data_IF_224544257251
#
_entry.id   IF_224544257251
#
_cell.length_a   1.000
_cell.length_b   1.000
_cell.length_c   1.000
_cell.angle_alpha   90.00
_cell.angle_beta   90.00
_cell.angle_gamma   90.00
#
_symmetry.space_group_name_H-M   'P 1'
#
loop_
_entity.id
_entity.type
_entity.pdbx_description
1 polymer ?
#
# COMPACT_ATOMS: atom_id res chain seq x y z
N UNK A 1 17.39 28.73 -26.78
CA UNK A 1 16.21 28.89 -25.54
C UNK A 1 16.91 27.71 -24.65
N UNK A 2 17.10 28.51 -23.44
CA UNK A 2 17.23 27.35 -22.25
C UNK A 2 16.50 26.53 -22.04
N UNK A 3 16.61 25.45 -21.74
CA UNK A 3 15.92 24.45 -20.99
C UNK A 3 15.29 25.01 -19.77
N UNK A 4 13.94 24.81 -19.17
CA UNK A 4 13.68 24.84 -17.74
C UNK A 4 13.87 23.46 -17.09
N UNK A 5 14.78 23.91 -16.24
CA UNK A 5 15.20 22.43 -15.36
C UNK A 5 13.81 22.82 -14.36
N UNK A 6 12.74 22.33 -14.52
CA UNK A 6 11.57 21.77 -13.82
C UNK A 6 12.07 20.11 -13.17
N UNK A 7 12.63 20.33 -12.13
CA UNK A 7 12.76 18.97 -11.61
C UNK A 7 11.43 18.60 -11.12
N UNK A 8 10.97 17.74 -10.92
CA UNK A 8 9.71 17.23 -10.31
C UNK A 8 9.32 17.48 -8.94
N UNK A 9 8.57 18.07 -8.54
CA UNK A 9 8.48 18.15 -6.78
C UNK A 9 8.66 17.26 -6.12
N UNK A 10 9.76 17.49 -5.10
CA UNK A 10 10.50 16.57 -4.38
C UNK A 10 9.23 16.58 -3.13
N UNK A 11 8.64 15.14 -2.94
CA UNK A 11 7.77 14.44 -2.00
C UNK A 11 8.82 15.82 -0.84
N UNK A 12 7.62 16.41 -0.16
CA UNK A 12 8.69 17.05 1.30
C UNK A 12 8.80 15.77 2.28
N UNK A 13 9.96 15.84 2.53
CA UNK A 13 10.22 14.58 3.24
C UNK A 13 9.04 14.90 5.08
N UNK A 14 9.31 13.74 5.40
CA UNK A 14 8.06 13.94 7.18
C UNK A 14 9.37 13.81 8.13
N UNK A 15 8.68 14.33 9.24
CA UNK A 15 9.86 13.81 10.20
C UNK A 15 9.36 12.87 10.75
N UNK A 16 10.34 11.56 11.07
CA UNK A 16 10.07 10.73 11.54
C UNK A 16 9.42 10.66 12.97
N UNK A 17 8.48 9.77 12.94
CA UNK A 17 8.08 9.76 14.82
C UNK A 17 8.09 8.39 15.42
N UNK A 18 9.33 7.86 16.18
CA UNK A 18 8.95 6.26 16.22
C UNK A 18 7.40 6.21 17.18
N UNK A 19 7.09 4.78 16.96
CA UNK A 19 5.38 4.62 17.35
C UNK A 19 5.70 4.32 19.51
N UNK A 20 4.84 4.49 19.84
CA UNK A 20 5.04 4.55 21.75
C UNK A 20 4.99 3.09 21.63
N UNK A 21 4.84 1.77 20.52
CA UNK A 21 5.88 0.37 20.67
C UNK A 21 7.08 0.00 20.48
N UNK A 22 7.48 1.06 19.75
CA UNK A 22 9.26 1.26 19.05
C UNK A 22 9.82 2.14 20.43
N UNK A 23 9.33 2.96 20.58
CA UNK A 23 10.40 3.22 21.96
C UNK A 23 10.46 2.22 22.80
N UNK A 24 8.90 1.91 23.40
CA UNK A 24 8.99 0.68 24.69
C UNK A 24 9.65 -0.49 24.26
N UNK A 25 10.02 -0.72 23.27
CA UNK A 25 10.94 -2.05 22.26
C UNK A 25 12.66 -1.52 22.64
N UNK A 26 12.91 -0.40 22.78
CA UNK A 26 13.90 0.35 22.70
C UNK A 26 14.37 0.32 23.90
N UNK A 27 13.76 0.86 24.71
CA UNK A 27 13.69 1.01 26.42
C UNK A 27 13.68 -0.56 27.15
N UNK A 28 13.07 -1.28 26.44
CA UNK A 28 13.40 -2.95 27.08
C UNK A 28 14.56 -3.48 26.72
N UNK A 29 14.86 -3.35 26.38
CA UNK A 29 16.39 -3.83 24.91
C UNK A 29 17.17 -3.43 26.58
N UNK A 30 17.40 -1.31 26.50
CA UNK A 30 18.31 -0.82 27.57
C UNK A 30 18.30 -1.28 29.17
N UNK A 31 16.83 -1.49 29.05
CA UNK A 31 16.70 -1.88 30.19
C UNK A 31 17.16 -3.14 30.82
N UNK A 32 16.59 -4.26 29.92
CA UNK A 32 17.51 -5.78 30.20
C UNK A 32 18.79 -5.63 29.88
N UNK A 33 19.88 -4.92 29.06
CA UNK A 33 20.86 -5.11 29.11
C UNK A 33 21.31 -4.91 30.72
N UNK A 34 20.86 -3.16 30.90
CA UNK A 34 21.77 -2.66 32.17
C UNK A 34 21.36 -3.47 33.57
N UNK A 35 20.35 -4.39 33.37
CA UNK A 35 19.54 -5.25 34.63
C UNK A 35 20.25 -6.29 34.33
N UNK A 36 21.36 -7.20 33.44
CA UNK A 36 21.97 -8.23 33.25
C UNK A 36 23.61 -7.95 33.50
N UNK A 37 23.83 -6.34 33.37
CA UNK A 37 24.75 -6.10 33.91
C UNK A 37 25.19 -5.45 35.75
N UNK A 38 23.95 -5.38 35.88
CA UNK A 38 24.07 -5.66 37.61
C UNK A 38 23.44 -6.81 37.79
N UNK A 39 23.01 -7.44 37.99
CA UNK A 39 22.43 -8.91 38.16
C UNK A 39 22.30 -9.92 37.27
N UNK A 40 23.13 -10.70 36.74
CA UNK A 40 23.53 -11.57 35.82
C UNK A 40 22.48 -12.50 35.50
N UNK A 41 22.00 -12.98 36.92
CA UNK A 41 20.91 -14.07 37.42
C UNK A 41 19.96 -13.91 37.07
N UNK A 42 19.11 -12.63 36.58
CA UNK A 42 18.20 -12.01 35.42
C UNK A 42 18.31 -12.57 33.83
N UNK A 43 19.62 -13.23 33.64
CA UNK A 43 18.99 -13.55 32.46
C UNK A 43 18.14 -13.76 31.85
N UNK A 44 17.57 -15.52 32.52
CA UNK A 44 16.25 -15.93 32.15
C UNK A 44 14.70 -14.77 31.73
N UNK A 45 14.69 -14.14 32.63
CA UNK A 45 13.56 -13.05 32.46
C UNK A 45 13.98 -11.83 31.62
N UNK A 46 15.07 -11.36 31.15
CA UNK A 46 15.60 -10.82 30.13
C UNK A 46 15.61 -11.26 28.85
N UNK A 47 15.87 -12.63 28.68
CA UNK A 47 15.60 -13.03 27.53
C UNK A 47 14.08 -13.61 27.33
N UNK A 48 13.23 -13.57 28.12
CA UNK A 48 11.75 -13.85 28.01
C UNK A 48 11.01 -12.38 27.62
N UNK A 49 11.25 -11.48 28.15
CA UNK A 49 10.99 -10.03 27.78
C UNK A 49 11.12 -9.70 26.54
N UNK A 50 13.01 -10.05 25.81
CA UNK A 50 13.44 -9.61 24.60
C UNK A 50 12.77 -10.90 23.97
N UNK A 51 12.09 -11.51 23.81
CA UNK A 51 11.39 -12.77 23.07
C UNK A 51 10.40 -12.83 23.15
N UNK A 52 9.77 -11.75 23.74
CA UNK A 52 8.48 -11.88 23.75
C UNK A 52 7.89 -10.26 23.14
N UNK A 53 9.36 -9.64 22.82
CA UNK A 53 9.34 -7.99 22.67
C UNK A 53 8.70 -8.59 21.12
N UNK A 54 10.41 -9.09 20.41
CA UNK A 54 10.63 -9.69 19.59
C UNK A 54 9.06 -10.34 18.17
N UNK A 55 8.44 -11.50 19.29
CA UNK A 55 7.02 -11.92 18.70
C UNK A 55 5.78 -11.03 18.57
N UNK A 56 6.03 -9.99 19.47
CA UNK A 56 5.48 -8.70 19.39
C UNK A 56 5.59 -8.07 17.54
N UNK A 57 6.67 -7.67 17.79
CA UNK A 57 7.35 -7.20 16.34
C UNK A 57 7.13 -7.89 14.99
N UNK A 58 7.00 -8.95 14.75
CA UNK A 58 7.09 -10.09 14.06
C UNK A 58 5.48 -10.48 14.31
N UNK A 59 4.59 -10.45 14.85
CA UNK A 59 3.59 -10.08 14.73
C UNK A 59 2.26 -9.19 14.23
N UNK A 60 3.13 -8.01 14.64
CA UNK A 60 2.92 -6.49 14.34
C UNK A 60 2.98 -6.50 12.54
N UNK A 61 4.24 -6.80 11.97
CA UNK A 61 5.00 -7.10 11.11
C UNK A 61 4.24 -8.01 9.99
N UNK A 62 3.79 -9.06 10.21
CA UNK A 62 2.70 -9.53 9.61
C UNK A 62 1.46 -9.23 9.66
N UNK A 63 0.96 -8.41 10.37
CA UNK A 63 -0.45 -7.96 10.43
C UNK A 63 -0.42 -6.67 9.57
N UNK A 64 -1.29 -6.81 8.24
CA UNK A 64 -0.80 -6.17 6.97
C UNK A 64 -1.63 -4.16 7.80
N UNK A 65 -2.51 -4.71 9.14
CA UNK A 65 -3.39 -3.72 9.25
C UNK A 65 -2.98 -3.17 10.83
N UNK A 66 -1.95 -3.32 10.89
CA UNK A 66 -1.29 -3.26 12.73
C UNK A 66 -0.74 -1.48 12.36
N UNK A 67 -0.63 -0.89 13.59
CA UNK A 67 0.06 0.44 13.27
C UNK A 67 0.57 0.76 14.35
N UNK A 68 1.16 -0.35 15.26
CA UNK A 68 2.33 -0.95 16.34
C UNK A 68 3.66 -0.10 16.03
N UNK A 69 3.77 -0.75 14.79
CA UNK A 69 5.20 -0.36 13.77
C UNK A 69 5.12 0.70 13.31
N UNK A 70 4.12 1.95 13.71
CA UNK A 70 4.14 3.30 12.61
C UNK A 70 2.93 3.75 12.66
N UNK A 71 2.55 4.97 11.77
CA UNK A 71 1.51 5.23 11.32
C UNK A 71 0.86 4.40 9.83
N UNK A 72 -0.24 3.57 10.04
CA UNK A 72 -0.70 2.95 8.72
C UNK A 72 -2.49 3.46 8.13
N UNK A 73 -2.42 4.29 7.10
CA UNK A 73 -3.94 4.36 6.76
C UNK A 73 -4.80 2.79 5.93
N UNK A 74 -5.82 2.87 6.91
CA UNK A 74 -6.54 1.69 6.69
C UNK A 74 -7.46 1.62 6.26
N UNK A 75 -8.12 3.10 6.99
CA UNK A 75 -9.55 4.00 6.40
C UNK A 75 -9.28 5.00 5.87
N UNK A 76 -10.14 6.13 4.94
CA UNK A 76 -10.00 7.23 4.27
C UNK A 76 -10.33 7.94 5.72
N UNK A 77 -10.23 9.25 5.71
CA UNK A 77 -10.50 10.03 6.76
C UNK A 77 -11.10 10.32 7.25
N UNK A 78 -12.02 10.95 8.39
CA UNK A 78 -13.52 10.89 8.62
C UNK A 78 -14.34 11.98 8.13
N UNK A 79 -13.63 13.10 7.51
CA UNK A 79 -14.00 14.06 6.55
C UNK A 79 -14.26 13.43 4.90
N UNK A 80 -13.91 12.07 4.70
CA UNK A 80 -13.96 11.64 3.28
C UNK A 80 -15.23 10.49 3.43
N UNK A 81 -15.25 10.27 4.83
CA UNK A 81 -16.27 9.26 5.38
C UNK A 81 -17.42 10.27 5.26
N UNK A 82 -17.54 10.75 5.39
CA UNK A 82 -18.82 12.12 5.72
C UNK A 82 -19.31 12.28 4.20
N UNK A 83 -18.50 12.33 3.36
CA UNK A 83 -18.71 12.30 2.34
C UNK A 83 -19.22 11.40 1.18
N UNK A 84 -19.90 10.45 1.64
CA UNK A 84 -19.45 8.98 1.62
C UNK A 84 -18.63 8.00 0.43
N UNK A 85 -17.72 8.50 0.54
CA UNK A 85 -16.52 8.54 -0.16
C UNK A 85 -15.92 7.17 0.20
N UNK A 86 -15.54 6.24 -0.27
CA UNK A 86 -14.24 5.06 -0.86
C UNK A 86 -12.98 5.28 -1.54
N UNK A 87 -12.39 4.17 -1.36
CA UNK A 87 -11.22 4.26 -2.64
C UNK A 87 -11.27 2.46 -2.89
N UNK A 88 -11.01 2.31 -4.32
CA UNK A 88 -10.62 1.41 -5.03
C UNK A 88 -9.57 1.26 -5.09
N UNK A 89 -8.43 0.49 -5.00
CA UNK A 89 -7.12 0.60 -4.59
C UNK A 89 -6.55 -0.78 -5.63
N UNK A 90 -5.71 -0.71 -6.84
CA UNK A 90 -5.18 -1.87 -7.31
C UNK A 90 -3.61 -1.95 -7.61
N UNK A 91 -3.53 -3.01 -7.02
CA UNK A 91 -1.88 -3.16 -6.46
C UNK A 91 -1.32 -4.42 -8.16
N UNK A 92 0.17 -4.25 -7.69
CA UNK A 92 0.97 -5.06 -8.67
C UNK A 92 1.16 -4.68 -10.33
N UNK A 93 0.70 -3.24 -10.69
CA UNK A 93 0.13 -2.62 -12.14
C UNK A 93 1.36 -1.96 -12.55
N UNK A 94 1.42 -1.38 -13.56
CA UNK A 94 0.20 -1.87 -14.48
C UNK A 94 0.81 -2.82 -15.74
N UNK A 95 -0.02 -3.72 -15.55
CA UNK A 95 -0.31 -4.83 -16.71
C UNK A 95 -0.90 -4.52 -18.08
N UNK A 96 -0.01 -4.67 -18.97
CA UNK A 96 -0.52 -4.27 -20.16
C UNK A 96 -1.42 -4.81 -20.82
N UNK A 97 -1.84 -6.64 -20.17
CA UNK A 97 -3.04 -7.25 -20.95
C UNK A 97 -4.15 -6.82 -20.36
N UNK A 98 -4.16 -6.40 -19.15
CA UNK A 98 -5.15 -6.26 -17.78
C UNK A 98 -5.70 -4.87 -17.72
N UNK A 99 -4.54 -3.73 -16.96
CA UNK A 99 -4.92 -2.42 -16.77
C UNK A 99 -5.58 -1.50 -17.63
N UNK A 100 -5.46 -1.63 -19.07
CA UNK A 100 -6.21 -0.95 -20.19
C UNK A 100 -8.11 -1.34 -20.24
N UNK A 101 -8.20 -3.04 -20.03
CA UNK A 101 -9.49 -3.55 -19.56
C UNK A 101 -10.16 -2.18 -18.27
N UNK A 102 -9.26 -2.58 -17.27
CA UNK A 102 -9.62 -1.93 -15.64
C UNK A 102 -9.97 -0.54 -15.71
N UNK A 103 -9.40 -0.19 -16.94
CA UNK A 103 -9.29 1.45 -16.62
C UNK A 103 -10.82 1.98 -17.72
N UNK A 104 -10.72 1.02 -18.65
CA UNK A 104 -11.89 0.96 -19.49
C UNK A 104 -13.25 0.73 -18.88
N UNK A 105 -13.30 -0.13 -17.78
CA UNK A 105 -14.17 -0.59 -16.73
C UNK A 105 -14.67 0.84 -15.86
N UNK A 106 -13.24 1.10 -15.28
CA UNK A 106 -13.26 2.65 -14.13
C UNK A 106 -14.13 3.75 -15.54
N UNK A 107 -13.57 3.78 -16.19
CA UNK A 107 -14.81 5.12 -17.25
C UNK A 107 -16.21 4.84 -17.32
N UNK A 108 -16.26 4.10 -17.80
CA UNK A 108 -17.57 3.40 -18.01
C UNK A 108 -18.83 3.78 -16.85
N UNK A 109 -18.30 3.66 -15.95
CA UNK A 109 -18.33 3.95 -14.43
C UNK A 109 -18.53 5.14 -13.65
N UNK A 110 -17.69 5.71 -14.68
CA UNK A 110 -17.52 7.81 -14.23
C UNK A 110 -16.39 7.29 -12.60
N UNK A 111 -15.84 5.97 -12.42
CA UNK A 111 -14.74 5.83 -11.14
C UNK A 111 -13.79 6.10 -11.02
N UNK A 112 -13.27 6.61 -10.07
CA UNK A 112 -11.64 7.27 -10.18
C UNK A 112 -11.29 6.13 -8.80
N UNK A 113 -9.87 5.76 -9.35
CA UNK A 113 -9.16 4.59 -8.71
C UNK A 113 -7.80 5.14 -7.99
N UNK A 114 -6.80 4.28 -7.18
CA UNK A 114 -5.52 4.57 -6.88
C UNK A 114 -4.71 3.30 -7.30
N UNK A 115 -3.71 3.60 -8.13
CA UNK A 115 -2.81 2.18 -9.05
C UNK A 115 -1.85 2.26 -7.75
N UNK A 116 -1.68 1.34 -7.23
CA UNK A 116 -0.11 0.81 -6.42
C UNK A 116 1.01 0.14 -7.32
N UNK A 117 1.54 0.99 -8.32
CA UNK A 117 2.28 0.04 -9.09
C UNK A 117 3.73 0.39 -8.88
N UNK A 118 4.37 -1.26 -9.63
CA UNK A 118 6.07 -1.75 -9.75
C UNK A 118 6.58 -1.10 -10.51
N UNK A 119 7.71 -0.41 -9.86
CA UNK A 119 8.30 0.64 -10.58
C UNK A 119 8.86 0.07 -11.88
N UNK A 120 9.83 -1.22 -11.74
CA UNK A 120 10.52 -2.18 -12.75
C UNK A 120 8.71 -2.20 -13.80
N UNK A 121 7.31 -2.30 -13.77
CA UNK A 121 6.55 -2.37 -14.59
C UNK A 121 5.98 -0.97 -15.23
N UNK A 122 6.55 -0.06 -14.72
CA UNK A 122 6.26 1.51 -14.70
C UNK A 122 7.61 1.44 -16.02
N UNK A 123 8.73 1.22 -15.84
CA UNK A 123 9.72 1.52 -16.50
C UNK A 123 9.63 0.58 -17.68
N UNK A 124 9.08 -0.62 -18.02
CA UNK A 124 8.54 -1.74 -18.90
C UNK A 124 7.51 -1.02 -19.79
N UNK A 125 6.69 0.00 -19.27
CA UNK A 125 5.13 0.31 -19.80
C UNK A 125 4.86 2.01 -19.53
N UNK A 126 6.03 2.56 -19.69
CA UNK A 126 5.53 4.23 -19.58
C UNK A 126 4.36 4.94 -20.09
N UNK A 127 3.69 4.49 -21.48
CA UNK A 127 2.67 4.77 -21.38
C UNK A 127 1.41 4.74 -20.79
N UNK A 128 1.36 3.29 -20.45
CA UNK A 128 0.44 3.13 -19.84
C UNK A 128 0.28 3.74 -18.49
N UNK A 129 1.55 3.40 -17.71
CA UNK A 129 1.46 4.68 -16.63
C UNK A 129 0.83 6.44 -17.26
N UNK A 130 0.80 6.53 -17.63
CA UNK A 130 0.68 8.40 -18.35
C UNK A 130 -0.93 8.27 -18.60
N UNK A 131 -1.72 7.17 -19.06
CA UNK A 131 -2.67 7.06 -19.48
C UNK A 131 -3.18 6.55 -17.83
N UNK A 132 -3.17 5.58 -17.47
CA UNK A 132 -3.76 5.59 -15.71
C UNK A 132 -4.32 7.54 -15.15
N UNK A 133 -2.96 8.18 -15.18
CA UNK A 133 -3.22 9.34 -14.79
C UNK A 133 -3.89 10.25 -15.69
N UNK A 134 -3.82 10.02 -17.12
CA UNK A 134 -4.76 11.31 -18.18
C UNK A 134 -6.35 11.14 -17.84
N UNK A 135 -6.64 9.38 -17.31
CA UNK A 135 -7.68 9.10 -16.82
C UNK A 135 -8.50 9.72 -15.64
N UNK A 136 -7.38 10.46 -15.14
CA UNK A 136 -7.78 11.30 -13.88
C UNK A 136 -8.11 10.01 -12.72
N UNK A 137 -7.12 9.18 -12.88
CA UNK A 137 -6.15 8.22 -11.68
C UNK A 137 -5.28 8.41 -10.60
N UNK A 138 -5.01 7.79 -9.56
CA UNK A 138 -3.12 7.94 -8.98
C UNK A 138 -2.96 6.93 -9.44
N UNK A 139 -1.71 7.43 -9.36
CA UNK A 139 -0.05 6.69 -9.35
C UNK A 139 0.27 6.46 -7.74
N UNK A 140 0.99 5.13 -7.74
CA UNK A 140 1.24 5.38 -5.88
C UNK A 140 2.12 4.22 -5.74
N UNK A 141 3.07 4.06 -4.80
CA UNK A 141 4.48 3.34 -4.86
C UNK A 141 4.18 2.38 -4.38
N UNK A 142 4.64 1.03 -5.22
CA UNK A 142 4.36 -0.37 -4.61
C UNK A 142 5.95 -1.38 -4.55
N UNK A 143 6.93 -0.52 -4.62
CA UNK A 143 8.29 -0.80 -4.23
C UNK A 143 8.92 -0.99 -6.24
N UNK A 144 10.05 -1.19 -6.45
CA UNK A 144 10.82 -1.20 -7.46
C UNK A 144 10.66 -2.25 -7.95
N UNK A 145 10.74 -3.57 -7.21
CA UNK A 145 10.30 -4.70 -7.79
C UNK A 145 9.53 -5.86 -7.31
N UNK A 146 8.92 -5.52 -6.48
CA UNK A 146 8.01 -6.01 -6.01
C UNK A 146 8.47 -7.53 -5.38
N UNK A 147 9.68 -7.09 -4.53
CA UNK A 147 10.13 -8.90 -3.71
C UNK A 147 9.57 -9.62 -2.76
N UNK A 148 9.10 -10.74 -3.20
CA UNK A 148 8.92 -11.82 -1.84
C UNK A 148 9.26 -11.80 -0.66
N UNK A 149 10.78 -11.36 -0.69
CA UNK A 149 11.70 -10.84 1.15
C UNK A 149 11.38 -9.25 1.21
N UNK A 150 10.59 -8.39 0.76
CA UNK A 150 10.86 -7.03 1.41
C UNK A 150 10.61 -6.72 2.66
N UNK A 151 9.53 -7.81 3.40
CA UNK A 151 8.99 -7.02 4.70
C UNK A 151 10.65 -7.98 5.76
N UNK A 152 11.73 -8.25 5.06
CA UNK A 152 12.73 -8.99 5.30
C UNK A 152 14.46 -7.94 4.78
N UNK A 153 13.98 -7.24 4.19
CA UNK A 153 14.83 -6.09 4.08
C UNK A 153 15.90 -5.13 4.75
N UNK A 154 16.74 -5.17 5.52
CA UNK A 154 17.25 -4.04 5.90
C UNK A 154 17.05 -2.31 5.69
N UNK A 155 17.02 -1.36 6.33
CA UNK A 155 16.68 0.10 5.76
C UNK A 155 17.46 0.18 4.48
N UNK A 156 19.13 0.42 4.12
CA UNK A 156 19.45 0.48 2.78
C UNK A 156 18.76 -0.37 1.50
N UNK A 157 18.27 -1.50 1.51
CA UNK A 157 17.45 -1.94 0.83
C UNK A 157 15.96 -1.86 0.65
N UNK A 158 15.64 -1.13 1.78
CA UNK A 158 14.55 -0.92 1.70
C UNK A 158 14.19 0.77 0.80
N UNK A 159 15.28 1.67 1.67
CA UNK A 159 15.04 2.58 1.08
C UNK A 159 15.53 2.65 -0.96
N UNK A 160 16.60 1.43 -1.09
CA UNK A 160 16.57 1.53 -2.46
C UNK A 160 15.38 0.92 -3.21
N UNK A 161 14.59 -0.05 -2.78
CA UNK A 161 13.28 -0.15 -3.16
C UNK A 161 12.17 1.10 -3.31
N UNK A 162 12.19 1.50 -2.38
CA UNK A 162 10.90 2.85 -2.07
C UNK A 162 11.41 4.12 -3.16
N UNK A 163 12.40 4.49 -3.33
CA UNK A 163 13.21 5.43 -4.32
C UNK A 163 13.50 5.31 -5.20
N UNK A 164 13.86 3.78 -6.18
CA UNK A 164 13.52 3.21 -7.28
C UNK A 164 12.51 2.97 -7.71
N UNK A 165 11.49 3.02 -7.19
CA UNK A 165 10.07 3.37 -7.73
C UNK A 165 9.56 4.35 -7.72
N UNK A 166 10.08 5.61 -6.66
CA UNK A 166 9.68 6.98 -7.12
C UNK A 166 10.01 7.37 -8.15
N UNK A 167 11.58 7.04 -8.41
CA UNK A 167 12.49 7.86 -9.65
C UNK A 167 11.54 7.23 -10.95
N UNK A 168 10.91 5.82 -11.07
CA UNK A 168 11.17 5.51 -12.52
C UNK A 168 9.08 6.02 -12.54
N UNK A 169 8.33 6.19 -11.60
CA UNK A 169 7.10 6.49 -11.59
C UNK A 169 7.26 8.06 -11.82
N UNK A 170 7.72 9.31 -11.25
CA UNK A 170 8.37 10.62 -11.65
C UNK A 170 8.55 10.68 -13.64
N UNK A 171 10.00 9.83 -13.59
CA UNK A 171 10.49 9.58 -14.68
C UNK A 171 9.48 9.26 -15.99
N UNK A 172 8.57 8.34 -15.50
CA UNK A 172 7.39 8.21 -16.54
C UNK A 172 6.47 9.09 -16.74
N UNK A 173 6.20 10.05 -16.18
CA UNK A 173 4.90 10.51 -15.21
C UNK A 173 4.91 12.18 -15.16
N UNK A 174 6.18 12.20 -14.56
CA UNK A 174 6.37 13.58 -13.75
C UNK A 174 5.54 13.64 -12.80
N UNK A 175 4.75 12.67 -12.09
CA UNK A 175 3.99 12.94 -10.78
C UNK A 175 4.89 12.25 -9.75
N UNK A 176 4.72 12.66 -8.47
CA UNK A 176 5.43 11.79 -7.28
C UNK A 176 4.57 11.39 -6.91
N UNK A 177 4.44 10.15 -6.50
CA UNK A 177 3.50 9.28 -5.33
C UNK A 177 3.47 9.82 -4.10
N UNK A 178 2.62 10.08 -3.20
CA UNK A 178 2.45 10.65 -1.95
C UNK A 178 2.16 9.32 -1.14
N UNK A 179 1.87 8.20 -1.49
CA UNK A 179 1.42 6.86 -0.90
C UNK A 179 2.73 5.40 -1.50
N UNK A 180 2.39 4.60 -0.16
CA UNK A 180 3.33 3.39 -0.24
C UNK A 180 2.35 2.39 0.34
N UNK A 181 2.03 1.50 -0.41
CA UNK A 181 1.94 -0.11 -0.20
C UNK A 181 3.20 -1.12 -0.28
N UNK A 182 3.13 -1.61 1.08
CA UNK A 182 4.47 -2.64 0.87
C UNK A 182 3.43 -4.31 0.35
N UNK A 183 4.81 -4.67 -0.85
CA UNK A 183 4.45 -5.99 -1.05
C UNK A 183 3.69 -6.93 -0.01
N UNK A 184 3.01 -8.13 -0.28
CA UNK A 184 1.82 -8.46 0.17
C UNK A 184 0.93 -8.08 1.66
N UNK A 185 1.65 -7.00 1.86
CA UNK A 185 1.19 -5.77 2.96
C UNK A 185 2.11 -5.97 4.40
N UNK A 186 3.13 -6.62 4.12
CA UNK A 186 4.09 -7.33 5.71
C UNK A 186 5.28 -6.61 4.98
N UNK A 187 5.45 -5.92 6.50
CA UNK A 187 6.42 -4.97 7.10
C UNK A 187 7.30 -4.99 8.22
N UNK A 188 8.85 -4.62 8.72
CA UNK A 188 9.18 -4.55 10.23
C UNK A 188 9.49 -3.34 9.70
N UNK A 189 9.92 -2.94 11.11
CA UNK A 189 10.14 -1.71 12.23
C UNK A 189 10.65 -0.74 11.27
N UNK A 190 11.47 -1.09 10.22
CA UNK A 190 12.67 -0.26 9.24
C UNK A 190 11.99 0.70 8.05
N UNK A 191 10.80 -0.09 7.81
CA UNK A 191 10.26 0.75 7.16
C UNK A 191 9.79 1.89 6.98
N UNK A 192 9.34 2.34 8.14
CA UNK A 192 8.29 3.80 8.17
C UNK A 192 9.20 4.77 8.26
N UNK A 193 10.93 4.62 8.89
CA UNK A 193 11.70 5.46 8.92
C UNK A 193 12.13 5.72 7.42
N UNK A 194 11.90 5.36 6.37
CA UNK A 194 12.15 5.56 5.03
C UNK A 194 11.45 5.92 4.31
N UNK A 195 10.20 5.47 4.66
CA UNK A 195 8.89 6.22 4.06
C UNK A 195 8.93 7.59 4.86
N UNK A 196 9.17 7.92 5.98
CA UNK A 196 8.81 9.52 6.63
C UNK A 196 10.21 10.34 5.53
N UNK A 197 11.72 9.50 5.49
CA UNK A 197 12.00 10.29 4.40
C UNK A 197 11.43 10.71 2.74
N UNK A 198 11.53 9.37 2.74
CA UNK A 198 10.77 9.91 0.63
C UNK A 198 9.40 10.35 0.76
N UNK A 199 8.35 10.86 1.89
CA UNK A 199 7.25 11.92 2.09
C UNK A 199 6.34 11.18 2.16
N UNK A 200 6.19 9.59 1.47
CA UNK A 200 5.32 9.01 1.51
C UNK A 200 4.40 8.33 3.02
N UNK A 201 3.04 8.46 2.87
CA UNK A 201 2.70 7.52 3.67
C UNK A 201 2.04 5.86 3.31
N UNK A 202 2.12 5.39 3.99
CA UNK A 202 2.01 3.41 4.80
C UNK A 202 0.25 4.02 3.92
N UNK A 203 0.09 2.68 3.24
CA UNK A 203 -1.62 2.57 3.44
C UNK A 203 -1.89 0.94 2.93
N UNK A 204 -2.56 0.79 4.27
CA UNK A 204 -3.08 -0.43 3.79
C UNK A 204 -4.71 -0.36 3.30
N UNK A 205 -5.87 -1.49 4.04
CA UNK A 205 -7.02 -1.62 3.36
C UNK A 205 -7.76 -1.91 4.50
N UNK A 206 -9.38 -1.90 4.08
CA UNK A 206 -10.36 -2.21 4.94
C UNK A 206 -10.69 -3.56 4.80
N UNK A 207 -11.07 -4.17 3.39
CA UNK A 207 -11.04 -5.06 2.55
C UNK A 207 -10.41 -5.35 1.80
N UNK A 208 -10.03 -6.93 1.24
CA UNK A 208 -9.30 -7.50 0.48
C UNK A 208 -10.10 -8.38 -0.43
N UNK A 209 -9.95 -7.88 -1.61
CA UNK A 209 -10.71 -9.50 -2.47
C UNK A 209 -10.06 -10.93 -2.31
N UNK A 210 -8.87 -10.81 -1.90
CA UNK A 210 -8.11 -12.10 -2.15
C UNK A 210 -7.95 -12.68 -4.04
N UNK A 211 -8.29 -11.84 -4.74
CA UNK A 211 -8.65 -12.32 -6.35
C UNK A 211 -7.03 -12.49 -6.60
N UNK A 212 -5.79 -12.20 -6.03
CA UNK A 212 -4.44 -13.18 -6.50
C UNK A 212 -4.79 -14.29 -6.30
N UNK A 213 -5.45 -14.86 -5.53
CA UNK A 213 -5.45 -16.61 -5.66
C UNK A 213 -6.66 -16.91 -5.60
N UNK A 214 -7.38 -16.27 -5.15
CA UNK A 214 -9.68 -16.70 -5.92
C UNK A 214 -9.59 -16.59 -6.87
N UNK A 215 -10.06 -17.43 -7.46
CA UNK A 215 -10.60 -17.88 -9.03
C UNK A 215 -12.29 -17.48 -9.45
N UNK A 216 -12.51 -17.77 -7.95
CA UNK A 216 -14.21 -17.97 -8.10
C UNK A 216 -15.03 -15.96 -7.79
N UNK A 217 -15.13 -15.44 -8.58
CA UNK A 217 -15.58 -14.15 -8.99
C UNK A 217 -16.42 -13.65 -7.49
N UNK A 218 -17.36 -14.64 -7.23
CA UNK A 218 -18.74 -14.09 -6.13
C UNK A 218 -18.36 -14.22 -4.82
N UNK A 219 -16.75 -15.31 -4.65
CA UNK A 219 -15.98 -14.87 -3.38
C UNK A 219 -15.40 -14.24 -3.21
N UNK A 220 -14.78 -13.48 -3.99
CA UNK A 220 -13.93 -12.25 -3.83
C UNK A 220 -14.97 -11.11 -4.16
N UNK A 221 -16.25 -11.34 -4.71
CA UNK A 221 -17.16 -10.32 -4.54
C UNK A 221 -17.76 -9.85 -3.07
N UNK A 222 -17.87 -10.73 -2.63
CA UNK A 222 -18.96 -11.24 -1.38
C UNK A 222 -17.70 -10.30 -0.14
N UNK A 223 -16.35 -10.82 -0.65
CA UNK A 223 -15.69 -9.99 0.75
C UNK A 223 -15.47 -8.58 0.31
N UNK A 224 -15.61 -8.12 -0.86
CA UNK A 224 -15.00 -6.87 -0.64
C UNK A 224 -16.53 -6.32 -0.60
N UNK A 225 -17.79 -6.66 -0.84
CA UNK A 225 -19.20 -6.04 -0.71
C UNK A 225 -19.97 -5.91 0.85
N UNK A 226 -19.34 -7.16 1.58
CA UNK A 226 -19.71 -7.82 3.31
C UNK A 226 -19.52 -6.48 3.80
N UNK A 227 -20.82 -5.39 4.26
CA UNK A 227 -21.07 -4.52 4.85
C UNK A 227 -20.01 -3.40 4.61
N UNK A 228 -20.00 -3.04 3.13
CA UNK A 228 -19.03 -2.02 3.02
C UNK A 228 -19.94 -0.91 2.87
N UNK A 229 -18.72 0.22 3.83
CA UNK A 229 -19.43 1.48 4.35
C UNK A 229 -18.12 2.72 3.81
N UNK A 230 -18.95 4.12 4.14
CA UNK A 230 -17.97 5.09 3.91
C UNK A 230 -16.48 5.10 4.61
N UNK A 231 -15.63 5.34 3.63
CA UNK A 231 -14.56 5.23 4.08
C UNK A 231 -13.91 4.13 3.87
N UNK A 232 -13.91 2.71 3.41
CA UNK A 232 -13.38 1.72 2.86
C UNK A 232 -12.14 2.32 2.14
N UNK A 233 -11.38 1.20 2.20
CA UNK A 233 -10.55 0.93 0.68
C UNK A 233 -10.51 -0.17 0.37
N UNK A 234 -10.54 -0.27 -0.34
CA UNK A 234 -10.68 -1.68 -1.22
C UNK A 234 -9.43 -2.45 -2.02
N UNK A 235 -8.92 -3.38 -1.76
CA UNK A 235 -7.93 -4.05 -2.33
C UNK A 235 -8.14 -4.96 -3.19
N UNK A 236 -7.82 -4.51 -4.53
CA UNK A 236 -7.90 -5.55 -6.18
C UNK A 236 -6.42 -5.45 -6.33
N UNK A 237 -6.11 -6.33 -7.58
CA UNK A 237 -4.89 -6.16 -8.40
C UNK A 237 -5.38 -6.47 -9.99
N UNK A 238 -4.41 -5.12 -10.56
CA UNK A 238 -4.56 -5.36 -12.15
C UNK A 238 -3.01 -6.41 -12.62
N UNK A 239 -2.17 -6.27 -11.45
CA UNK A 239 -1.47 -7.20 -11.98
C UNK A 239 -1.36 -8.64 -11.03
N UNK A 240 -1.08 -9.63 -11.78
CA UNK A 240 -1.19 -10.97 -10.86
C UNK A 240 -2.53 -11.38 -10.22
N UNK A 241 -3.29 -11.30 -10.97
CA UNK A 241 -4.88 -11.24 -11.00
C UNK A 241 -5.04 -12.81 -11.24
N UNK A 242 -5.77 -13.73 -9.77
CA UNK A 242 -6.18 -15.04 -10.46
C UNK A 242 -6.91 -15.23 -12.08
N UNK A 243 -6.88 -16.27 -12.42
CA UNK A 243 -7.63 -16.61 -13.91
C UNK A 243 -8.98 -17.12 -13.43
N UNK A 244 -9.98 -16.81 -14.05
CA UNK A 244 -11.46 -17.74 -13.84
C UNK A 244 -11.22 -19.20 -14.43
N UNK A 245 -12.49 -19.47 -14.27
CA UNK A 245 -12.68 -21.08 -15.28
C UNK A 245 -12.60 -21.30 -16.36
N UNK A 246 -12.83 -19.40 -16.91
CA UNK A 246 -12.67 -19.02 -18.66
C UNK A 246 -11.23 -18.32 -19.05
N UNK A 247 -10.48 -19.04 -17.91
CA UNK A 247 -8.94 -18.32 -18.36
C UNK A 247 -8.85 -16.86 -18.14
N UNK A 248 -10.14 -16.21 -18.15
CA UNK A 248 -9.94 -14.33 -17.95
C UNK A 248 -9.59 -13.90 -16.64
N UNK A 249 -8.79 -12.65 -16.39
CA UNK A 249 -8.74 -12.41 -14.96
C UNK A 249 -10.16 -11.82 -14.13
N UNK A 250 -10.06 -12.99 -12.88
CA UNK A 250 -10.43 -12.50 -12.20
C UNK A 250 -11.70 -10.77 -11.93
N UNK A 251 -10.50 -10.49 -11.72
CA UNK A 251 -10.75 -8.58 -11.66
C UNK A 251 -11.70 -7.92 -12.61
N UNK A 252 -11.68 -8.65 -14.17
CA UNK A 252 -12.56 -8.42 -15.05
C UNK A 252 -13.76 -8.55 -15.06
N UNK A 253 -14.40 -9.74 -14.52
CA UNK A 253 -15.72 -10.09 -14.00
C UNK A 253 -15.57 -9.25 -12.13
N UNK A 254 -15.31 -9.22 -11.53
CA UNK A 254 -15.47 -8.32 -10.13
C UNK A 254 -15.62 -7.31 -10.38
N UNK A 255 -15.16 -6.75 -11.37
CA UNK A 255 -14.75 -5.24 -10.83
C UNK A 255 -16.61 -4.41 -11.16
N UNK A 256 -16.76 -4.95 -12.53
CA UNK A 256 -18.42 -4.08 -12.85
C UNK A 256 -19.17 -4.50 -12.10
N UNK A 257 -19.28 -5.46 -11.43
CA UNK A 257 -20.31 -5.94 -10.74
C UNK A 257 -20.21 -4.63 -8.75
N UNK A 258 -18.99 -4.71 -8.78
CA UNK A 258 -18.33 -4.14 -7.56
C UNK A 258 -18.45 -3.06 -7.76
N UNK A 259 -18.31 -2.10 -8.91
CA UNK A 259 -18.46 -1.04 -9.10
C UNK A 259 -20.17 -0.44 -9.61
N UNK A 260 -20.93 -1.81 -9.12
CA UNK A 260 -22.41 -1.26 -9.51
C UNK A 260 -22.75 -1.47 -8.06
N UNK A 261 -22.49 -2.67 -7.11
CA UNK A 261 -22.48 -2.70 -5.85
C UNK A 261 -22.29 -1.31 -5.48
N UNK A 262 -21.32 -0.52 -5.67
CA UNK A 262 -20.70 0.71 -4.71
C UNK A 262 -21.51 1.79 -5.19
N UNK A 263 -22.07 1.84 -6.18
CA UNK A 263 -22.97 3.21 -6.74
C UNK A 263 -24.30 2.86 -6.32
N UNK A 264 -25.51 1.65 -6.03
CA UNK A 264 -26.33 1.32 -5.31
C UNK A 264 -25.91 1.63 -3.54
N UNK A 265 -24.85 1.30 -3.24
CA UNK A 265 -25.11 1.79 -1.91
C UNK A 265 -24.90 3.71 -1.79
N UNK A 266 -24.87 4.05 -2.74
CA UNK A 266 -24.62 5.29 -3.26
C UNK A 266 -23.14 6.25 -2.25
N UNK A 267 -22.07 5.86 -2.46
CA UNK A 267 -20.94 5.75 -2.18
C UNK A 267 -19.91 5.96 -3.77
N UNK A 268 -19.12 6.92 -3.39
CA UNK A 268 -18.17 7.22 -4.46
C UNK A 268 -16.92 7.10 -4.31
N UNK A 269 -16.42 6.58 -6.10
CA UNK A 269 -15.02 6.09 -5.62
C UNK A 269 -14.10 6.99 -6.25
N UNK A 270 -13.40 7.59 -5.42
CA UNK A 270 -12.15 8.69 -5.62
C UNK A 270 -10.89 7.82 -5.03
N UNK A 271 -9.35 8.81 -5.58
CA UNK A 271 -8.12 8.26 -5.42
C UNK A 271 -7.84 9.00 -4.17
N UNK A 272 -7.14 8.08 -3.68
CA UNK A 272 -6.44 8.45 -1.73
C UNK A 272 -5.94 9.66 -1.98
N UNK A 273 -5.29 10.83 -3.11
CA UNK A 273 -4.93 11.70 -3.03
C UNK A 273 -5.80 13.07 -2.49
N UNK A 274 -6.95 12.89 -3.57
CA UNK A 274 -8.65 13.14 -3.39
C UNK A 274 -9.45 13.27 -2.35
N UNK A 275 -9.06 11.88 -1.55
CA UNK A 275 -9.66 11.43 0.06
C UNK A 275 -9.08 12.12 0.88
N UNK A 276 -7.76 12.43 0.55
CA UNK A 276 -6.52 12.61 2.00
C UNK A 276 -6.31 14.34 1.79
N UNK A 277 -6.76 14.84 0.92
CA UNK A 277 -6.37 16.80 0.83
C UNK A 277 -7.72 16.94 1.07
#
# INVERSE_FOLDING_TARGET
>A
MPASSDSPPEALARTFRPSAFIRGSVALHAVAAGALIVKPQLWPWALAAVVADHLTLTAAGLWPRASLLGPNLTRLPPRAAARGEIAITLDDGPDPEVTPAVLALLDRHAARASFFCVGERIARHPQLAREILARGHSLENHSQRHLNRFSLLGPRALRAEIAGAQESIAFATGAAPRFFRAPAGLRNPFLEPELARAGLKLVSWTRRGFDTVSTDPDRVLARLTRGLAPGDILLLHDGHAARTAGRGPVILTVLPVLLAAVRGAGLKPVTLPAACL
#
